data_IF_519378556214
#
_entry.id   IF_519378556214
#
_cell.length_a   1.000
_cell.length_b   1.000
_cell.length_c   1.000
_cell.angle_alpha   90.00
_cell.angle_beta   90.00
_cell.angle_gamma   90.00
#
_symmetry.space_group_name_H-M   'P 1'
#
loop_
_entity.id
_entity.type
_entity.pdbx_description
1 polymer ?
#
# COMPACT_ATOMS: atom_id res chain seq x y z
N UNK A 1 -12.95 16.65 -13.00
CA UNK A 1 -14.48 16.16 -12.18
C UNK A 1 -14.27 15.19 -10.80
N UNK A 2 -14.02 14.00 -11.53
CA UNK A 2 -13.84 12.94 -10.55
C UNK A 2 -12.38 12.78 -10.11
N UNK A 3 -11.46 13.01 -10.61
CA UNK A 3 -9.84 12.88 -9.83
C UNK A 3 -9.88 13.88 -8.92
N UNK A 4 -10.41 15.01 -8.61
CA UNK A 4 -10.03 15.93 -7.68
C UNK A 4 -10.90 15.89 -6.45
N UNK A 5 -12.32 15.55 -7.03
CA UNK A 5 -12.86 14.41 -5.95
C UNK A 5 -12.40 13.41 -4.79
N UNK A 6 -11.78 12.56 -5.86
CA UNK A 6 -11.39 10.98 -5.00
C UNK A 6 -9.94 11.35 -4.39
N UNK A 7 -8.85 12.49 -4.50
CA UNK A 7 -7.76 13.18 -4.25
C UNK A 7 -8.11 13.95 -2.87
N UNK A 8 -9.48 14.36 -2.79
CA UNK A 8 -9.78 15.24 -1.74
C UNK A 8 -10.31 13.87 -0.38
N UNK A 9 -10.63 12.87 -1.27
CA UNK A 9 -11.62 11.87 -0.32
C UNK A 9 -9.78 11.27 0.54
N UNK A 10 -8.80 10.94 -0.29
CA UNK A 10 -7.97 10.41 0.21
C UNK A 10 -7.06 10.77 1.11
N UNK A 11 -7.24 12.36 0.87
CA UNK A 11 -5.82 13.06 1.86
C UNK A 11 -6.83 13.14 3.00
N UNK A 12 -8.61 13.88 3.39
CA UNK A 12 -9.15 13.68 4.31
C UNK A 12 -9.84 12.29 5.17
N UNK A 13 -9.20 11.18 4.45
CA UNK A 13 -9.43 9.86 5.19
C UNK A 13 -7.78 9.47 5.62
N UNK A 14 -6.72 9.97 4.75
CA UNK A 14 -5.43 9.95 5.42
C UNK A 14 -4.72 10.83 6.07
N UNK A 15 -5.28 11.44 6.63
CA UNK A 15 -5.48 12.77 7.49
C UNK A 15 -6.08 12.23 8.84
N UNK A 16 -7.32 11.86 8.82
CA UNK A 16 -7.99 11.45 9.95
C UNK A 16 -7.35 10.14 10.60
N UNK A 17 -7.01 9.28 9.15
CA UNK A 17 -6.20 8.17 10.01
C UNK A 17 -4.52 7.98 10.69
N UNK A 18 -4.21 9.67 10.64
CA UNK A 18 -2.37 9.77 11.45
C UNK A 18 -2.95 10.66 12.16
N UNK A 19 -4.16 10.86 12.61
CA UNK A 19 -4.73 11.91 14.12
C UNK A 19 -5.08 10.70 14.59
N UNK A 20 -5.51 9.89 14.24
CA UNK A 20 -6.12 8.70 15.39
C UNK A 20 -5.05 7.99 15.65
N UNK A 21 -4.23 7.63 15.30
CA UNK A 21 -2.63 6.85 15.39
C UNK A 21 -2.30 7.75 16.23
N UNK A 22 -1.85 8.89 16.23
CA UNK A 22 -1.20 10.16 16.93
C UNK A 22 -1.70 9.85 18.40
N UNK A 23 -3.30 9.64 18.63
CA UNK A 23 -3.87 10.03 19.87
C UNK A 23 -3.46 8.53 20.71
N UNK A 24 -3.57 7.01 19.94
CA UNK A 24 -3.39 5.84 20.48
C UNK A 24 -1.85 5.89 20.88
N UNK A 25 -1.23 6.61 20.55
CA UNK A 25 0.37 6.33 21.10
C UNK A 25 0.47 6.95 22.12
N UNK A 26 -0.11 8.39 21.78
CA UNK A 26 -0.34 9.38 23.43
C UNK A 26 -0.38 8.65 24.35
N UNK A 27 -1.58 7.54 24.21
CA UNK A 27 -2.00 6.93 25.55
C UNK A 27 -0.84 6.21 26.11
N UNK A 28 -0.50 5.24 25.29
CA UNK A 28 0.44 4.00 24.85
C UNK A 28 1.40 4.82 25.89
N UNK A 29 2.41 6.17 25.70
CA UNK A 29 3.06 6.53 25.88
C UNK A 29 2.65 6.72 27.78
N UNK A 30 1.43 7.72 28.06
CA UNK A 30 1.23 7.75 29.26
C UNK A 30 1.15 6.72 30.20
N UNK A 31 0.67 5.73 29.85
CA UNK A 31 0.83 4.29 30.06
C UNK A 31 2.19 3.52 30.76
N UNK A 32 3.44 4.43 30.27
CA UNK A 32 4.64 3.65 30.69
C UNK A 32 5.39 3.44 29.29
N UNK A 33 4.94 3.05 28.22
CA UNK A 33 5.01 2.26 26.93
C UNK A 33 6.60 3.00 26.63
N UNK A 34 7.93 2.25 27.09
CA UNK A 34 8.94 3.15 26.15
C UNK A 34 9.34 3.49 24.96
N UNK A 35 10.35 4.06 24.44
CA UNK A 35 10.25 4.37 23.01
C UNK A 35 10.98 3.14 21.88
N UNK A 36 11.13 2.26 22.53
CA UNK A 36 11.47 0.78 21.52
C UNK A 36 9.80 0.21 21.59
N UNK A 37 8.85 0.15 22.34
CA UNK A 37 7.39 -0.90 21.98
C UNK A 37 6.92 0.48 21.06
N UNK A 38 7.03 1.60 20.91
CA UNK A 38 6.19 2.56 20.28
C UNK A 38 6.97 1.95 18.64
N UNK A 39 8.49 2.19 18.71
CA UNK A 39 9.19 1.65 17.65
C UNK A 39 8.83 0.25 16.80
N UNK A 40 8.57 -0.87 18.00
CA UNK A 40 8.05 -1.77 17.31
C UNK A 40 6.41 -2.00 16.74
N UNK A 41 6.02 -1.15 17.29
CA UNK A 41 4.38 -1.15 16.98
C UNK A 41 4.09 -0.45 15.90
N UNK A 42 4.49 0.57 15.76
CA UNK A 42 4.83 1.21 13.82
C UNK A 42 5.58 0.07 13.14
N UNK A 43 6.12 -0.53 13.03
CA UNK A 43 6.65 -1.54 12.44
C UNK A 43 5.82 -2.73 12.09
N UNK A 44 5.38 -3.17 13.04
CA UNK A 44 4.19 -4.20 12.84
C UNK A 44 2.98 -3.88 12.36
N UNK A 45 2.30 -2.58 12.43
CA UNK A 45 1.38 -1.90 12.08
C UNK A 45 1.75 -1.79 10.61
N UNK A 46 2.57 -1.30 10.27
CA UNK A 46 3.36 -0.94 8.55
C UNK A 46 3.19 -1.61 8.24
N UNK A 47 3.90 -3.20 8.66
CA UNK A 47 3.70 -4.77 7.99
C UNK A 47 2.27 -5.09 7.27
N UNK A 48 1.46 -5.32 8.59
CA UNK A 48 0.33 -5.61 8.62
C UNK A 48 -0.36 -4.50 7.60
N UNK A 49 -0.29 -3.31 7.63
CA UNK A 49 -0.67 -2.83 6.66
C UNK A 49 -0.58 -2.98 4.78
N UNK A 50 0.54 -2.72 4.56
CA UNK A 50 1.38 -3.65 3.31
C UNK A 50 1.55 -5.03 2.94
N UNK A 51 1.13 -5.89 3.83
CA UNK A 51 0.99 -6.99 3.81
C UNK A 51 -0.82 -7.17 2.83
N UNK A 52 -1.66 -6.44 3.31
CA UNK A 52 -3.49 -6.44 3.55
C UNK A 52 -3.05 -5.90 2.11
N UNK A 53 -3.01 -4.91 2.00
CA UNK A 53 -2.62 -3.70 0.59
C UNK A 53 -2.13 -4.80 -0.35
N UNK A 54 -1.03 -5.49 -0.37
CA UNK A 54 -0.29 -6.29 -1.35
C UNK A 54 -1.10 -7.73 -1.58
N UNK A 55 -2.17 -8.39 -0.90
CA UNK A 55 -2.65 -9.15 -0.81
C UNK A 55 -4.19 -8.81 -2.05
N UNK A 56 -4.95 -7.78 -0.92
CA UNK A 56 -5.61 -7.76 -1.53
C UNK A 56 -5.23 -6.66 -3.59
N UNK A 57 -4.19 -6.24 -3.76
CA UNK A 57 -3.43 -5.49 -5.10
C UNK A 57 -3.80 -6.25 -6.01
N UNK A 58 -3.14 -7.69 -5.19
CA UNK A 58 -2.48 -9.02 -6.36
C UNK A 58 -3.83 -9.81 -6.79
N UNK A 59 -5.00 -9.54 -5.86
CA UNK A 59 -6.57 -10.08 -5.98
C UNK A 59 -6.92 -9.34 -7.25
N UNK A 60 -6.79 -7.93 -6.89
CA UNK A 60 -7.72 -7.23 -7.61
C UNK A 60 -7.18 -7.38 -9.27
N UNK A 61 -5.32 -7.04 -9.29
CA UNK A 61 -4.74 -7.38 -10.62
C UNK A 61 -5.34 -8.96 -11.12
N UNK A 62 -5.30 -9.80 -10.52
CA UNK A 62 -5.57 -10.76 -10.67
C UNK A 62 -7.11 -11.06 -11.59
N UNK A 63 -7.94 -10.72 -10.77
CA UNK A 63 -9.30 -10.70 -11.18
C UNK A 63 -9.12 -9.90 -12.58
N UNK A 64 -8.90 -8.93 -12.48
CA UNK A 64 -8.65 -7.86 -13.62
C UNK A 64 -8.27 -8.62 -14.97
N UNK A 65 -7.24 -9.25 -14.73
CA UNK A 65 -6.18 -9.88 -15.87
C UNK A 65 -7.29 -10.89 -16.15
N UNK A 66 -7.74 -11.99 -15.63
CA UNK A 66 -9.04 -12.53 -15.78
C UNK A 66 -10.05 -12.38 -16.56
N UNK A 67 -10.49 -11.33 -16.30
CA UNK A 67 -12.08 -10.53 -16.90
C UNK A 67 -11.93 -10.02 -18.29
N UNK A 68 -10.41 -9.36 -18.21
CA UNK A 68 -9.70 -9.04 -19.73
C UNK A 68 -9.18 -10.25 -20.77
N UNK A 69 -9.15 -11.12 -20.13
CA UNK A 69 -9.10 -12.60 -21.06
C UNK A 69 -10.35 -12.76 -21.40
N UNK A 70 -11.53 -12.82 -20.38
CA UNK A 70 -12.60 -13.91 -20.62
C UNK A 70 -13.46 -12.36 -21.58
N UNK A 71 -13.39 -11.59 -21.52
CA UNK A 71 -14.04 -10.40 -22.29
C UNK A 71 -13.94 -9.47 -23.03
N UNK A 72 -12.23 -10.18 -23.22
CA UNK A 72 -12.09 -8.86 -24.46
C UNK A 72 -12.31 -7.87 -24.86
N UNK A 73 -12.47 -7.00 -23.65
CA UNK A 73 -13.18 -5.82 -23.17
C UNK A 73 -12.19 -4.54 -24.20
N UNK A 74 -10.63 -4.22 -24.24
CA UNK A 74 -10.07 -3.51 -25.20
C UNK A 74 -9.16 -4.72 -26.24
N UNK A 75 -10.12 -4.41 -27.65
CA UNK A 75 -9.88 -5.23 -28.94
C UNK A 75 -8.88 -3.75 -29.91
N UNK A 76 -8.15 -4.45 -30.50
CA UNK A 76 -7.57 -3.79 -31.61
C UNK A 76 -8.35 -3.33 -32.34
N UNK A 77 -8.84 -2.05 -32.91
CA UNK A 77 -9.81 -1.11 -34.00
C UNK A 77 -8.76 -1.79 -35.10
N UNK A 78 -9.07 -2.87 -35.63
CA UNK A 78 -8.45 -2.94 -37.45
C UNK A 78 -9.46 -4.40 -38.10
N UNK A 79 -10.04 -3.91 -38.88
CA UNK A 79 -11.13 -4.70 -39.65
C UNK A 79 -9.93 -5.67 -40.80
N UNK A 80 -9.07 -6.62 -40.12
CA UNK A 80 -8.92 -7.60 -41.31
C UNK A 80 -8.77 -9.15 -40.51
N UNK A 81 -9.59 -9.54 -40.33
CA UNK A 81 -9.70 -11.68 -41.19
C UNK A 81 -8.24 -12.09 -40.56
N UNK A 82 -8.48 -12.83 -39.91
CA UNK A 82 -7.56 -14.21 -39.45
C UNK A 82 -6.42 -13.58 -38.13
N UNK A 83 -6.55 -14.17 -37.04
CA UNK A 83 -6.05 -14.60 -35.89
C UNK A 83 -5.34 -13.34 -35.00
N UNK A 84 -5.38 -13.56 -33.68
CA UNK A 84 -4.97 -12.30 -32.84
C UNK A 84 -5.69 -11.51 -32.47
N UNK A 85 -7.00 -11.69 -31.39
CA UNK A 85 -8.00 -10.67 -31.14
C UNK A 85 -8.48 -10.55 -29.65
N UNK A 86 -7.03 -10.28 -28.51
CA UNK A 86 -7.31 -10.03 -27.39
C UNK A 86 -5.92 -9.25 -27.10
N UNK A 87 -5.49 -8.36 -26.33
CA UNK A 87 -4.49 -8.31 -25.74
C UNK A 87 -3.82 -9.17 -25.15
N UNK A 88 -2.30 -9.72 -25.80
CA UNK A 88 -2.29 -11.22 -24.59
C UNK A 88 -1.78 -10.96 -23.73
N UNK A 89 -2.32 -10.71 -22.54
CA UNK A 89 -2.21 -11.01 -21.34
C UNK A 89 -1.85 -12.44 -20.88
N UNK A 90 0.12 -12.64 -21.16
CA UNK A 90 0.80 -14.14 -21.11
C UNK A 90 0.42 -13.97 -19.47
N UNK A 91 -0.50 -14.65 -18.70
CA UNK A 91 -0.48 -15.44 -17.01
C UNK A 91 0.95 -15.90 -16.99
N UNK A 92 1.89 -15.39 -16.93
CA UNK A 92 3.20 -15.83 -16.39
C UNK A 92 3.52 -15.30 -15.02
N UNK A 93 3.48 -16.70 -14.27
CA UNK A 93 3.56 -17.50 -12.73
C UNK A 93 4.71 -16.25 -12.04
N UNK A 94 5.36 -15.89 -13.01
CA UNK A 94 7.18 -15.28 -12.91
C UNK A 94 6.63 -13.32 -12.30
N UNK A 95 5.51 -12.86 -13.42
CA UNK A 95 5.46 -11.73 -12.61
C UNK A 95 4.23 -11.51 -11.72
N UNK A 96 3.53 -12.31 -11.11
CA UNK A 96 3.07 -12.42 -9.90
C UNK A 96 4.19 -12.64 -8.62
N UNK A 97 5.20 -13.19 -9.43
CA UNK A 97 6.24 -13.84 -7.93
C UNK A 97 6.90 -12.22 -8.08
N UNK A 98 7.27 -11.46 -8.94
CA UNK A 98 8.37 -10.70 -9.14
C UNK A 98 7.62 -9.37 -8.68
N UNK A 99 6.18 -9.40 -9.12
CA UNK A 99 5.43 -8.28 -8.16
C UNK A 99 5.57 -8.13 -6.72
N UNK A 100 5.25 -9.23 -6.33
CA UNK A 100 5.52 -9.79 -5.24
C UNK A 100 7.16 -9.82 -3.88
N UNK A 101 7.53 -9.76 -4.65
CA UNK A 101 9.28 -9.42 -4.45
C UNK A 101 9.73 -7.92 -4.60
N UNK A 102 9.48 -7.36 -5.23
CA UNK A 102 9.70 -6.28 -5.41
C UNK A 102 8.59 -4.82 -4.41
N UNK A 103 7.55 -5.39 -4.34
CA UNK A 103 6.54 -4.94 -3.45
C UNK A 103 6.95 -5.30 -1.85
N UNK A 104 7.32 -6.56 -1.73
CA UNK A 104 8.07 -6.55 -0.56
C UNK A 104 9.32 -6.47 -0.36
N UNK A 105 10.68 -5.94 -1.01
CA UNK A 105 11.54 -5.07 -0.52
C UNK A 105 11.31 -3.55 -0.34
N UNK A 106 10.01 -2.84 -1.29
CA UNK A 106 10.34 -1.41 -0.89
C UNK A 106 9.08 -1.43 0.48
N UNK A 107 8.11 -2.52 0.60
CA UNK A 107 7.48 -2.27 2.27
C UNK A 107 8.67 -2.54 3.34
N UNK A 108 9.61 -3.39 3.40
CA UNK A 108 10.50 -3.18 3.94
C UNK A 108 11.44 -2.29 4.25
N UNK A 109 11.62 -1.39 2.94
CA UNK A 109 12.43 -0.17 3.16
C UNK A 109 11.40 0.83 3.96
N UNK A 110 10.35 0.78 3.47
CA UNK A 110 9.00 1.88 4.08
C UNK A 110 9.14 1.88 5.60
N UNK A 111 8.82 0.38 5.84
CA UNK A 111 9.00 0.36 6.98
C UNK A 111 10.13 0.12 8.04
N UNK A 112 11.05 0.56 7.39
CA UNK A 112 12.39 0.54 7.90
C UNK A 112 13.29 2.10 8.29
N UNK A 113 12.21 2.55 6.87
CA UNK A 113 12.62 4.55 7.25
C UNK A 113 11.66 5.04 7.99
N UNK A 114 10.18 4.09 8.19
CA UNK A 114 9.18 4.90 9.40
C UNK A 114 9.85 4.26 10.75
N UNK A 115 10.42 3.46 11.51
CA UNK A 115 10.91 2.83 12.27
C UNK A 115 11.84 3.79 12.70
N UNK A 116 12.84 4.26 11.85
CA UNK A 116 13.87 5.48 11.92
C UNK A 116 13.51 6.95 12.12
N UNK A 117 12.06 7.18 11.36
CA UNK A 117 11.95 8.10 11.31
C UNK A 117 10.61 8.80 12.72
N UNK A 118 10.39 7.68 13.20
CA UNK A 118 9.27 7.84 14.51
C UNK A 118 10.59 8.01 15.55
N UNK A 119 11.96 7.22 15.61
CA UNK A 119 12.79 7.74 17.03
C UNK A 119 13.29 9.28 16.91
N UNK A 120 13.51 9.61 15.07
CA UNK A 120 13.88 11.34 15.52
C UNK A 120 12.74 12.04 15.78
N UNK A 121 11.72 11.98 15.83
CA UNK A 121 10.15 12.54 15.80
C UNK A 121 10.48 12.95 17.50
N UNK A 122 10.66 11.76 18.70
CA UNK A 122 10.13 11.93 19.67
C UNK A 122 11.50 13.00 20.58
N UNK A 123 12.79 12.56 19.44
CA UNK A 123 13.11 13.75 20.11
C UNK A 123 13.09 15.11 20.27
N UNK A 124 12.18 15.64 19.08
CA UNK A 124 12.01 16.68 19.05
C UNK A 124 10.93 17.14 20.16
N UNK A 125 9.98 16.34 20.66
CA UNK A 125 8.96 16.43 21.52
C UNK A 125 9.83 16.94 22.65
N UNK A 126 10.48 16.19 23.12
CA UNK A 126 11.05 16.32 24.56
C UNK A 126 11.83 17.50 24.67
N UNK A 127 12.22 18.27 23.39
CA UNK A 127 12.96 19.80 23.71
C UNK A 127 12.11 20.82 23.95
N UNK A 128 10.40 20.06 23.41
CA UNK A 128 9.33 21.45 23.87
C UNK A 128 8.42 21.51 24.89
N UNK A 129 9.29 20.41 26.11
CA UNK A 129 8.55 20.50 27.67
C UNK A 129 9.66 20.59 28.06
#
# INVERSE_FOLDING_TARGET
FILIIAIFNIIGSLTMLVIDKLKDIAVLSSLGAGKKLIKQIFLFEGMMITMTGCIFGLIVGFIFCFLQQKFGMIKMSEDNLVITNAYPVAFKWKDFLLVFMTVSVFSFVASALSSNLSVKKIDHLNQDI
#
